data_IF_130231594149
#
_entry.id   IF_130231594149
#
_cell.length_a   1.000
_cell.length_b   1.000
_cell.length_c   1.000
_cell.angle_alpha   90.00
_cell.angle_beta   90.00
_cell.angle_gamma   90.00
#
_symmetry.space_group_name_H-M   'P 1'
#
loop_
_entity.id
_entity.type
_entity.pdbx_description
1 polymer ?
#
# COMPACT_ATOMS: atom_id res chain seq x y z
N UNK A 1 1.43 2.19 17.17
CA UNK A 1 1.73 1.33 15.40
C UNK A 1 0.47 0.37 15.40
N UNK A 2 0.29 -1.01 16.33
CA UNK A 2 -1.14 -1.53 16.52
C UNK A 2 -2.68 -0.56 16.08
N UNK A 3 -2.60 0.19 17.15
CA UNK A 3 -4.07 1.33 17.49
C UNK A 3 -4.20 1.90 15.55
N UNK A 4 -3.08 2.66 15.36
CA UNK A 4 -2.92 2.79 13.73
C UNK A 4 -3.29 1.75 12.42
N UNK A 5 -3.17 0.68 13.13
CA UNK A 5 -3.14 -0.33 12.05
C UNK A 5 -4.84 -0.86 12.32
N UNK A 6 -5.22 -1.11 13.59
CA UNK A 6 -6.71 -1.43 13.59
C UNK A 6 -7.82 -0.33 13.06
N UNK A 7 -7.60 1.08 13.74
CA UNK A 7 -8.46 2.11 12.49
C UNK A 7 -8.32 2.20 11.05
N UNK A 8 -7.16 1.87 10.66
CA UNK A 8 -6.72 1.75 9.20
C UNK A 8 -7.70 0.69 8.92
N UNK A 9 -7.21 -0.86 8.97
CA UNK A 9 -9.00 -2.35 8.57
C UNK A 9 -10.41 -1.94 8.92
N UNK A 10 -10.45 -0.62 10.06
CA UNK A 10 -11.78 -0.78 9.92
C UNK A 10 -11.89 0.29 9.33
N UNK A 11 -11.21 1.54 8.90
CA UNK A 11 -11.66 2.49 8.00
C UNK A 11 -11.96 1.93 6.26
N UNK A 12 -11.15 0.53 6.16
CA UNK A 12 -10.52 -0.29 4.84
C UNK A 12 -12.12 -0.88 4.83
N UNK A 13 -12.21 -1.74 5.51
CA UNK A 13 -13.62 -2.14 5.83
C UNK A 13 -14.88 -1.82 5.28
N UNK A 14 -15.09 -0.71 5.70
CA UNK A 14 -16.53 0.84 5.81
C UNK A 14 -15.91 1.27 4.45
N UNK A 15 -14.84 1.63 3.73
CA UNK A 15 -14.67 2.02 2.48
C UNK A 15 -15.17 1.00 1.45
N UNK A 16 -14.63 -0.11 1.38
CA UNK A 16 -15.13 -1.31 0.66
C UNK A 16 -16.56 -1.52 0.39
N UNK A 17 -17.09 -1.46 1.84
CA UNK A 17 -18.74 -1.34 1.36
C UNK A 17 -19.01 -0.22 1.02
N UNK A 18 -19.04 0.55 1.56
CA UNK A 18 -19.68 2.06 0.75
C UNK A 18 -19.30 2.04 -0.42
N UNK A 19 -18.13 2.27 -1.21
CA UNK A 19 -17.93 2.77 -2.71
C UNK A 19 -17.54 1.56 -3.12
N UNK A 20 -16.66 0.24 -2.61
CA UNK A 20 -16.36 -0.72 -3.34
C UNK A 20 -14.37 -0.98 -3.24
N UNK A 21 -13.88 -2.00 -3.49
CA UNK A 21 -12.71 -1.92 -3.30
C UNK A 21 -11.62 -1.32 -4.12
N UNK A 22 -12.29 -0.59 -4.94
CA UNK A 22 -11.63 0.00 -6.59
C UNK A 22 -11.20 1.68 -6.28
N UNK A 23 -12.80 1.51 -5.30
CA UNK A 23 -12.60 3.68 -4.87
C UNK A 23 -11.59 4.03 -4.83
N UNK A 24 -10.86 5.33 -5.06
CA UNK A 24 -9.92 5.89 -4.76
C UNK A 24 -9.56 6.01 -3.52
N UNK A 25 -10.89 6.63 -2.72
CA UNK A 25 -10.60 6.29 -0.97
C UNK A 25 -10.21 5.04 0.02
N UNK A 26 -10.86 3.83 -0.82
CA UNK A 26 -10.53 2.78 -0.67
C UNK A 26 -9.30 2.70 -0.57
N UNK A 27 -8.60 2.88 -1.69
CA UNK A 27 -7.11 2.24 -2.42
C UNK A 27 -6.14 3.00 -1.60
N UNK A 28 -6.14 4.52 -1.38
CA UNK A 28 -5.77 4.99 -0.39
C UNK A 28 -5.56 4.89 1.14
N UNK A 29 -6.17 3.58 1.65
CA UNK A 29 -6.64 3.28 2.99
C UNK A 29 -5.52 2.22 2.65
N UNK A 30 -5.41 1.16 1.48
CA UNK A 30 -4.89 0.43 1.55
C UNK A 30 -3.06 0.14 1.30
N UNK A 31 -3.28 1.84 0.61
CA UNK A 31 -1.73 2.56 0.58
C UNK A 31 -1.09 3.06 1.78
N UNK A 32 -2.14 3.69 2.79
CA UNK A 32 -1.65 3.65 4.08
C UNK A 32 -1.43 2.98 4.92
N UNK A 33 -1.86 1.55 4.52
CA UNK A 33 -1.42 0.22 5.38
C UNK A 33 -0.06 -0.32 4.49
N UNK A 34 0.27 0.01 3.62
CA UNK A 34 1.35 -0.41 3.39
C UNK A 34 2.21 0.42 3.80
N UNK A 35 2.70 1.91 4.11
CA UNK A 35 3.28 2.84 4.63
C UNK A 35 3.43 2.15 5.97
N UNK A 36 1.99 1.93 6.44
CA UNK A 36 2.33 1.00 7.85
C UNK A 36 2.79 0.19 8.03
N UNK A 37 2.82 -0.67 7.38
CA UNK A 37 3.53 -2.36 7.39
C UNK A 37 5.12 -2.03 7.10
N UNK A 38 5.46 -0.73 6.11
CA UNK A 38 7.02 -0.88 6.10
C UNK A 38 7.19 0.21 7.14
N UNK A 39 6.90 0.88 7.97
CA UNK A 39 7.22 1.37 9.05
C UNK A 39 7.51 0.61 10.61
N UNK A 40 7.10 -1.02 10.28
CA UNK A 40 7.19 -1.85 11.12
C UNK A 40 7.75 -2.82 10.82
N UNK A 41 8.84 -2.56 10.13
CA UNK A 41 9.80 -3.66 8.79
C UNK A 41 8.62 -4.77 8.75
N UNK A 42 7.58 -4.86 8.63
CA UNK A 42 6.98 -6.03 7.93
C UNK A 42 6.69 -6.17 6.00
N UNK A 43 8.34 -5.82 5.45
CA UNK A 43 8.00 -5.69 4.10
C UNK A 43 7.36 -6.09 3.58
N UNK A 44 7.15 -8.08 3.74
CA UNK A 44 6.17 -8.89 2.68
C UNK A 44 4.35 -8.27 2.74
N UNK A 45 3.79 -7.81 3.94
CA UNK A 45 2.70 -7.27 4.44
C UNK A 45 2.55 -5.58 3.54
N UNK A 46 3.38 -4.58 3.79
CA UNK A 46 3.66 -3.36 3.15
C UNK A 46 3.56 -3.94 1.18
N UNK A 47 4.35 -4.42 0.78
CA UNK A 47 4.32 -4.95 -0.61
C UNK A 47 3.19 -5.74 -0.91
N UNK A 48 2.10 -6.29 -0.07
CA UNK A 48 1.09 -6.76 -0.65
C UNK A 48 -0.13 -5.85 -0.96
N UNK A 49 0.24 -4.80 0.21
CA UNK A 49 -0.69 -3.48 0.43
C UNK A 49 -0.80 -2.89 -0.93
N UNK A 50 0.85 -2.52 -0.73
CA UNK A 50 1.13 -1.27 -2.75
C UNK A 50 0.79 -2.36 -3.37
N UNK A 51 0.73 -3.65 -3.64
CA UNK A 51 0.96 -4.04 -5.26
C UNK A 51 -1.10 -3.94 -5.47
N UNK A 52 -2.08 -4.35 -4.30
CA UNK A 52 -3.36 -4.31 -4.36
C UNK A 52 -3.63 -2.69 -4.55
N UNK A 53 -2.90 -1.78 -4.16
CA UNK A 53 -3.45 -0.49 -4.37
C UNK A 53 -3.01 0.35 -5.66
N UNK A 54 -2.31 -0.63 -6.29
CA UNK A 54 -1.37 -0.34 -7.73
C UNK A 54 -2.26 -0.76 -8.53
N UNK A 55 -2.80 -2.01 -8.59
CA UNK A 55 -4.24 -2.87 -9.39
C UNK A 55 -5.15 -2.18 -9.08
N UNK A 56 -5.31 -1.64 -7.96
CA UNK A 56 -6.84 -0.61 -7.90
C UNK A 56 -6.87 0.45 -8.42
N UNK A 57 -5.66 1.00 -8.70
CA UNK A 57 -5.23 2.38 -9.44
C UNK A 57 -5.34 2.31 -10.62
N UNK A 58 -4.90 1.32 -11.00
CA UNK A 58 -4.65 1.18 -12.58
C UNK A 58 -5.74 0.80 -13.16
N UNK A 59 -6.80 -0.07 -12.50
CA UNK A 59 -7.79 0.14 -13.32
C UNK A 59 -9.05 1.00 -13.25
N UNK A 60 -8.90 1.89 -12.10
CA UNK A 60 -9.64 2.77 -11.34
C UNK A 60 -9.32 4.47 -12.09
N UNK A 61 -8.18 4.30 -12.48
CA UNK A 61 -8.25 5.60 -13.55
C UNK A 61 -6.86 5.64 -14.33
N UNK A 62 -6.18 4.51 -14.77
CA UNK A 62 -5.01 3.71 -15.58
C UNK A 62 -3.99 3.90 -15.29
N UNK A 63 -2.81 3.34 -16.35
CA UNK A 63 -1.28 3.54 -15.68
C UNK A 63 -0.36 4.51 -15.80
N UNK A 64 -1.14 5.52 -16.31
CA UNK A 64 -0.68 7.04 -16.27
C UNK A 64 -1.09 7.96 -14.79
N UNK A 65 -1.93 7.56 -14.30
CA UNK A 65 -2.47 8.99 -13.28
C UNK A 65 -1.50 8.83 -12.41
N UNK A 66 -1.21 9.91 -11.65
CA UNK A 66 -0.73 10.22 -10.55
C UNK A 66 -0.51 9.06 -9.76
N UNK A 67 -1.85 9.24 -8.81
CA UNK A 67 -1.57 7.80 -8.11
C UNK A 67 -1.54 6.15 -8.25
N UNK A 68 -1.36 6.07 -9.71
CA UNK A 68 -0.58 5.09 -9.85
C UNK A 68 0.61 4.70 -9.78
N UNK A 69 1.52 6.43 -10.60
CA UNK A 69 2.50 5.79 -10.54
C UNK A 69 3.23 6.54 -8.95
N UNK A 70 2.48 6.92 -8.26
CA UNK A 70 3.13 6.88 -6.69
C UNK A 70 3.23 5.36 -6.22
N UNK A 71 2.22 4.69 -6.59
CA UNK A 71 2.67 3.09 -6.00
C UNK A 71 3.98 2.18 -7.10
N UNK A 72 3.97 2.76 -7.90
CA UNK A 72 5.30 2.48 -8.51
C UNK A 72 6.14 2.62 -7.66
N UNK A 73 6.42 3.97 -7.91
CA UNK A 73 7.61 4.56 -6.66
C UNK A 73 7.55 4.25 -5.44
N UNK A 74 6.37 3.89 -3.92
CA UNK A 74 6.04 3.41 -3.27
C UNK A 74 6.52 1.87 -3.37
N UNK A 75 6.49 0.65 -4.27
CA UNK A 75 7.08 -0.27 -4.69
C UNK A 75 8.44 -0.44 -4.46
N UNK A 76 9.31 0.70 -5.75
CA UNK A 76 10.86 1.00 -6.27
C UNK A 76 11.43 1.27 -4.37
N UNK A 77 11.19 2.06 -4.10
CA UNK A 77 11.36 2.48 -2.47
C UNK A 77 11.50 0.96 -1.43
N UNK A 78 10.09 0.29 -1.46
CA UNK A 78 10.34 -0.79 -0.72
C UNK A 78 11.59 -1.98 -1.04
N UNK A 79 11.58 -2.30 -2.25
CA UNK A 79 12.64 -3.04 -3.11
C UNK A 79 14.14 -2.84 -3.09
N UNK A 80 14.28 -1.32 -2.90
CA UNK A 80 15.37 -0.85 -2.53
C UNK A 80 15.66 -1.01 -0.87
N UNK A 81 14.58 -1.04 -0.41
CA UNK A 81 15.05 -1.38 1.47
C UNK A 81 15.38 -2.80 1.67
N UNK A 82 14.52 -3.08 1.01
CA UNK A 82 14.68 -4.86 0.63
C UNK A 82 16.31 -5.30 0.84
N UNK A 83 16.85 -4.63 -0.29
CA UNK A 83 17.93 -4.73 -1.25
C UNK A 83 18.93 -4.43 -0.18
N UNK A 84 18.94 -3.45 0.28
CA UNK A 84 19.94 -2.87 1.46
C UNK A 84 19.95 -3.88 2.70
N UNK A 85 18.97 -4.48 3.17
CA UNK A 85 19.30 -5.23 3.84
C UNK A 85 19.69 -6.66 3.97
N UNK A 86 19.35 -7.51 2.83
CA UNK A 86 20.04 -8.40 2.54
C UNK A 86 21.67 -8.23 2.03
N UNK A 87 22.07 -7.06 1.92
CA UNK A 87 23.03 -6.74 1.64
C UNK A 87 23.82 -6.46 2.77
N UNK A 88 23.23 -6.30 3.87
CA UNK A 88 23.64 -6.15 5.55
C UNK A 88 23.87 -7.38 6.33
N UNK A 89 23.27 -8.07 5.77
CA UNK A 89 22.67 -9.90 6.48
C UNK A 89 23.77 -10.79 5.64
N UNK A 90 24.47 -10.38 4.85
CA UNK A 90 25.55 -11.05 3.83
C UNK A 90 26.89 -10.88 4.44
#
# INVERSE_FOLDING_TARGET
>A
MAEAEVMYRRALEGREKAWGPEHTSTLDTVNNLGVLYKKQGKMTEAEAMYRRALEGYEKASGPEHESTLDMVNNLGVLYKHQGKMAEVEA
#
